data_IF_179779698024
#
_entry.id   IF_179779698024
#
_cell.length_a   1.000
_cell.length_b   1.000
_cell.length_c   1.000
_cell.angle_alpha   90.00
_cell.angle_beta   90.00
_cell.angle_gamma   90.00
#
_symmetry.space_group_name_H-M   'P 1'
#
loop_
_entity.id
_entity.type
_entity.pdbx_description
1 polymer ?
#
# COMPACT_ATOMS: atom_id res chain seq x y z
N UNK A 1 46.25 -23.26 56.12
CA UNK A 1 47.21 -22.52 57.14
C UNK A 1 48.27 -21.93 56.12
N UNK A 2 48.98 -21.07 56.84
CA UNK A 2 48.83 -20.05 58.07
C UNK A 2 48.99 -18.79 57.01
N UNK A 3 48.04 -17.46 57.61
CA UNK A 3 48.23 -16.70 58.92
C UNK A 3 49.75 -15.29 58.27
N UNK A 4 49.24 -14.40 58.10
CA UNK A 4 48.74 -13.31 59.49
C UNK A 4 49.16 -12.12 59.16
N UNK A 5 48.13 -11.37 59.61
CA UNK A 5 48.14 -9.81 60.37
C UNK A 5 48.86 -8.34 59.39
N UNK A 6 48.31 -7.28 59.17
CA UNK A 6 47.85 -6.57 60.16
C UNK A 6 48.74 -5.29 60.36
N UNK A 7 48.45 -3.76 60.74
CA UNK A 7 48.05 -2.70 61.05
C UNK A 7 48.05 -1.76 60.22
N UNK A 8 47.11 -1.30 60.29
CA UNK A 8 46.30 0.21 61.19
C UNK A 8 47.57 1.56 61.19
N UNK A 9 47.33 2.92 60.83
CA UNK A 9 47.07 3.82 62.00
C UNK A 9 47.12 5.02 60.64
N UNK A 10 45.73 5.97 60.56
CA UNK A 10 45.16 6.55 61.65
C UNK A 10 45.30 8.02 61.39
N UNK A 11 44.58 8.96 61.06
CA UNK A 11 45.04 10.33 60.78
C UNK A 11 43.92 11.49 60.19
N UNK A 12 42.72 11.72 61.51
CA UNK A 12 41.51 12.45 61.66
C UNK A 12 42.19 13.85 60.56
N UNK A 13 41.38 14.28 60.06
CA UNK A 13 41.04 16.03 60.38
C UNK A 13 39.57 16.64 59.05
N UNK A 14 38.40 16.58 59.66
CA UNK A 14 37.91 17.76 58.86
C UNK A 14 38.01 18.94 59.31
N UNK A 15 37.02 19.57 58.93
CA UNK A 15 36.51 20.39 57.48
C UNK A 15 36.60 21.67 56.82
N UNK A 16 36.00 21.75 55.37
CA UNK A 16 35.83 23.18 55.14
C UNK A 16 34.96 23.26 53.98
N UNK A 17 33.27 23.72 54.34
CA UNK A 17 32.50 24.48 53.90
C UNK A 17 33.07 24.91 52.63
N UNK A 18 32.36 24.14 51.21
CA UNK A 18 31.93 25.59 50.54
C UNK A 18 30.65 25.46 49.55
N UNK A 19 29.58 26.34 49.47
CA UNK A 19 28.62 26.59 48.60
C UNK A 19 28.16 25.84 47.59
N UNK A 20 26.97 25.27 47.68
CA UNK A 20 26.33 24.66 46.82
C UNK A 20 25.71 25.95 46.13
N UNK A 21 26.59 25.94 44.41
CA UNK A 21 25.96 26.72 43.21
C UNK A 21 24.95 25.80 43.03
N UNK A 22 23.53 26.31 42.76
CA UNK A 22 22.82 25.69 42.59
C UNK A 22 22.89 25.82 40.03
N UNK A 23 23.15 24.98 40.08
CA UNK A 23 22.60 25.41 38.66
C UNK A 23 21.31 24.58 38.44
N UNK A 24 20.72 25.86 37.98
CA UNK A 24 19.70 25.90 37.31
C UNK A 24 19.64 25.16 36.13
N UNK A 25 19.00 24.28 36.06
CA UNK A 25 19.01 23.20 35.44
C UNK A 25 17.68 23.80 34.30
N UNK A 26 18.18 24.23 32.64
CA UNK A 26 17.49 24.45 31.95
C UNK A 26 16.37 23.90 31.62
N UNK A 27 14.56 23.38 31.35
CA UNK A 27 14.16 22.54 31.40
C UNK A 27 14.21 23.19 29.74
N UNK A 28 14.74 22.76 29.05
CA UNK A 28 14.79 22.15 27.43
C UNK A 28 14.09 20.85 27.17
N UNK A 29 12.50 21.41 27.42
CA UNK A 29 11.53 20.46 26.72
C UNK A 29 12.35 20.27 25.34
N UNK A 30 12.59 19.14 24.71
CA UNK A 30 12.91 19.17 23.57
C UNK A 30 11.54 19.21 22.27
N UNK A 31 11.42 20.44 21.54
CA UNK A 31 10.61 20.57 20.54
C UNK A 31 10.83 18.58 19.57
N UNK A 32 9.91 18.15 20.08
CA UNK A 32 9.71 17.00 18.99
C UNK A 32 9.79 16.95 17.56
N UNK A 33 10.84 17.60 17.29
CA UNK A 33 10.89 17.43 15.74
C UNK A 33 11.19 15.59 15.28
N UNK A 34 9.57 15.61 14.39
CA UNK A 34 9.37 14.12 14.30
C UNK A 34 10.86 13.70 13.56
N UNK A 35 10.98 12.66 13.88
CA UNK A 35 11.87 11.47 13.52
C UNK A 35 11.89 11.67 11.94
N UNK A 36 13.65 11.58 11.37
CA UNK A 36 13.37 11.30 10.10
C UNK A 36 12.71 10.12 9.16
N UNK A 37 12.37 8.90 10.24
CA UNK A 37 11.44 8.10 10.00
C UNK A 37 10.14 8.40 10.02
N UNK A 38 9.57 9.51 10.46
CA UNK A 38 8.21 9.75 11.12
C UNK A 38 7.90 10.41 9.99
N UNK A 39 8.77 11.45 9.63
CA UNK A 39 8.88 12.18 8.18
C UNK A 39 8.41 11.62 6.80
N UNK A 40 9.44 10.16 6.76
CA UNK A 40 8.84 9.35 5.75
C UNK A 40 8.17 8.18 6.03
N UNK A 41 7.66 8.18 6.91
CA UNK A 41 6.04 7.52 6.84
C UNK A 41 4.76 8.05 6.57
N UNK A 42 4.63 9.22 6.93
CA UNK A 42 3.73 10.38 6.81
C UNK A 42 4.04 10.66 5.35
N UNK A 43 5.23 11.19 4.79
CA UNK A 43 5.31 10.97 3.00
C UNK A 43 4.42 9.31 2.55
N UNK A 44 5.17 8.95 2.91
CA UNK A 44 4.31 7.57 2.71
C UNK A 44 2.78 7.46 2.42
N UNK A 45 2.76 7.54 3.79
CA UNK A 45 0.93 8.00 3.67
C UNK A 45 0.24 8.59 2.69
N UNK A 46 0.42 9.70 2.88
CA UNK A 46 0.36 10.58 1.79
C UNK A 46 0.18 10.51 0.39
N UNK A 47 1.29 9.78 0.01
CA UNK A 47 1.75 8.97 -1.30
C UNK A 47 0.04 8.03 -1.44
N UNK A 48 0.12 6.85 -0.71
CA UNK A 48 -0.91 5.94 -0.30
C UNK A 48 -2.51 6.55 -0.85
N UNK A 49 -2.82 7.95 0.43
CA UNK A 49 -3.95 8.36 0.38
C UNK A 49 -4.09 8.69 -0.90
N UNK A 50 -3.31 9.86 -1.83
CA UNK A 50 -3.36 10.00 -3.19
C UNK A 50 -4.04 8.63 -4.08
N UNK A 51 -3.20 7.37 -3.61
CA UNK A 51 -3.53 6.48 -4.96
C UNK A 51 -5.00 5.94 -4.87
N UNK A 52 -5.44 6.01 -3.41
CA UNK A 52 -6.73 5.30 -3.14
C UNK A 52 -7.48 6.13 -3.61
N UNK A 53 -7.63 7.46 -3.73
CA UNK A 53 -8.30 8.80 -4.07
C UNK A 53 -8.23 8.92 -5.50
N UNK A 54 -7.09 8.18 -6.19
CA UNK A 54 -7.10 8.27 -7.68
C UNK A 54 -8.02 6.78 -8.28
N UNK A 55 -7.72 5.95 -7.17
CA UNK A 55 -8.55 4.51 -8.17
C UNK A 55 -9.88 4.91 -7.81
N UNK A 56 -10.56 5.27 -6.95
CA UNK A 56 -12.18 5.38 -7.02
C UNK A 56 -12.37 6.35 -8.66
N UNK A 57 -11.79 7.16 -9.41
CA UNK A 57 -12.17 7.48 -10.69
C UNK A 57 -11.67 6.84 -11.45
N UNK A 58 -10.67 5.32 -11.61
CA UNK A 58 -10.20 4.69 -12.30
C UNK A 58 -10.74 3.22 -12.45
N UNK A 59 -11.50 2.72 -11.39
CA UNK A 59 -12.00 1.76 -11.41
C UNK A 59 -13.40 1.81 -12.02
N UNK A 60 -14.13 2.93 -11.66
CA UNK A 60 -15.28 3.10 -12.57
C UNK A 60 -15.04 2.41 -13.94
N UNK A 61 -14.08 3.65 -14.41
CA UNK A 61 -13.88 3.06 -16.14
C UNK A 61 -13.42 1.58 -16.77
N UNK A 62 -12.46 1.77 -15.61
CA UNK A 62 -12.31 -0.13 -15.96
C UNK A 62 -13.53 -1.44 -15.65
N UNK A 63 -14.44 -1.36 -14.60
CA UNK A 63 -15.78 -2.01 -14.54
C UNK A 63 -16.38 -1.73 -16.01
N UNK A 64 -16.41 -0.51 -16.52
CA UNK A 64 -17.17 -0.45 -17.47
C UNK A 64 -16.36 -0.65 -18.84
N UNK A 65 -15.16 -1.39 -19.14
CA UNK A 65 -14.79 -1.36 -20.20
C UNK A 65 -14.31 -2.80 -20.16
N UNK A 66 -14.77 -3.92 -18.91
CA UNK A 66 -14.65 -4.86 -18.87
C UNK A 66 -15.97 -5.63 -19.90
N UNK A 67 -15.84 -7.06 -20.12
CA UNK A 67 -16.82 -7.74 -20.83
C UNK A 67 -17.81 -8.13 -19.97
N UNK A 68 -16.62 -9.22 -19.21
CA UNK A 68 -17.51 -10.05 -18.21
C UNK A 68 -18.11 -9.97 -16.84
N UNK A 69 -19.18 -10.26 -16.92
CA UNK A 69 -20.20 -10.02 -15.57
C UNK A 69 -19.75 -9.85 -14.59
N UNK A 70 -18.80 -11.35 -13.95
CA UNK A 70 -17.91 -11.35 -12.77
C UNK A 70 -16.95 -10.24 -12.74
N UNK A 71 -16.06 -10.10 -13.80
CA UNK A 71 -14.99 -8.84 -13.63
C UNK A 71 -15.32 -7.61 -13.28
N UNK A 72 -16.66 -7.37 -13.95
CA UNK A 72 -17.41 -6.01 -13.72
C UNK A 72 -17.71 -6.05 -11.87
N UNK A 73 -18.17 -7.18 -11.66
CA UNK A 73 -18.69 -7.32 -10.08
C UNK A 73 -17.63 -7.09 -8.86
N UNK A 74 -16.32 -8.32 -9.30
CA UNK A 74 -15.06 -7.79 -8.48
C UNK A 74 -14.98 -6.29 -8.85
N UNK A 75 -14.16 -5.68 -9.57
CA UNK A 75 -14.04 -4.70 -10.22
C UNK A 75 -14.95 -3.35 -9.20
N UNK A 76 -16.45 -3.51 -9.17
CA UNK A 76 -17.22 -2.73 -8.26
C UNK A 76 -17.28 -2.56 -7.63
N UNK A 77 -17.35 -4.27 -6.81
CA UNK A 77 -16.65 -4.43 -4.91
C UNK A 77 -15.49 -3.79 -4.28
N UNK A 78 -14.53 -3.97 -5.18
CA UNK A 78 -13.08 -3.43 -4.71
C UNK A 78 -13.27 -1.95 -4.81
N UNK A 79 -14.15 -1.30 -5.87
CA UNK A 79 -14.54 0.14 -6.01
C UNK A 79 -14.81 0.47 -4.70
N UNK A 80 -15.95 0.17 -3.91
CA UNK A 80 -16.24 0.25 -2.44
C UNK A 80 -15.65 -0.35 -1.46
N UNK A 81 -14.18 -1.32 -0.91
CA UNK A 81 -13.76 -1.62 -0.50
C UNK A 81 -12.69 -0.15 -0.64
N UNK A 82 -12.10 0.38 -1.55
CA UNK A 82 -11.21 1.44 -2.08
C UNK A 82 -11.87 2.41 -1.14
N UNK A 83 -13.36 2.55 -0.99
CA UNK A 83 -13.72 3.89 -0.31
C UNK A 83 -13.41 3.78 1.00
N UNK A 84 -13.74 2.54 1.83
CA UNK A 84 -13.47 2.08 2.88
C UNK A 84 -11.87 2.20 3.64
N UNK A 85 -10.72 1.71 2.33
CA UNK A 85 -9.38 1.92 2.21
C UNK A 85 -9.07 3.57 2.55
N UNK A 86 -9.81 4.41 2.03
CA UNK A 86 -10.10 5.60 2.81
C UNK A 86 -10.28 6.20 3.72
N UNK A 87 -11.36 5.49 4.33
CA UNK A 87 -11.65 6.16 5.66
C UNK A 87 -10.60 5.70 6.79
N UNK A 88 -10.11 4.74 5.97
CA UNK A 88 -9.05 3.93 7.08
C UNK A 88 -7.74 4.80 7.35
N UNK A 89 -7.79 5.20 6.10
CA UNK A 89 -6.02 6.49 6.15
C UNK A 89 -6.41 7.47 6.63
N UNK A 90 -7.84 7.84 6.51
CA UNK A 90 -8.20 9.36 7.26
C UNK A 90 -8.21 9.20 9.07
N UNK A 91 -8.82 8.14 9.66
CA UNK A 91 -8.17 7.65 10.79
C UNK A 91 -7.40 7.47 10.95
N UNK A 92 -6.08 7.28 10.61
CA UNK A 92 -4.78 7.06 10.60
C UNK A 92 -4.25 8.23 10.64
N UNK A 93 -4.77 9.12 9.52
CA UNK A 93 -4.07 10.07 10.03
C UNK A 93 -4.52 11.75 11.25
N UNK A 94 -5.98 10.71 11.78
CA UNK A 94 -6.83 11.40 13.05
C UNK A 94 -5.70 10.92 13.73
N UNK A 95 -5.52 9.45 14.49
CA UNK A 95 -4.64 9.18 15.03
C UNK A 95 -3.45 9.65 15.45
N UNK A 96 -2.41 9.87 14.34
CA UNK A 96 -1.20 10.85 14.65
C UNK A 96 -1.34 12.37 14.91
N UNK A 97 -2.48 12.82 15.23
CA UNK A 97 -3.16 14.31 14.93
C UNK A 97 -2.91 15.24 13.59
N UNK A 98 -2.67 14.58 12.92
CA UNK A 98 -2.83 15.56 11.20
C UNK A 98 -3.56 15.42 10.67
N UNK A 99 -4.05 16.12 9.50
CA UNK A 99 -4.92 16.70 8.52
C UNK A 99 -4.41 15.14 7.36
N UNK A 100 -5.71 14.67 7.31
CA UNK A 100 -5.60 13.39 5.92
C UNK A 100 -5.25 14.53 4.63
N UNK A 101 -3.78 14.53 4.00
CA UNK A 101 -3.36 15.24 2.68
C UNK A 101 -2.58 14.36 1.92
N UNK A 102 -3.51 14.99 0.81
CA UNK A 102 -3.02 13.98 -0.52
C UNK A 102 -1.38 14.25 -1.04
N UNK A 103 -0.77 13.43 -1.16
CA UNK A 103 0.43 14.05 -2.36
C UNK A 103 0.92 12.67 -3.11
N UNK A 104 0.23 13.45 -4.90
CA UNK A 104 0.77 12.87 -6.11
C UNK A 104 1.57 11.54 -5.74
N UNK A 105 0.98 10.45 -6.16
CA UNK A 105 1.42 9.18 -6.70
C UNK A 105 2.00 8.77 -7.67
N UNK A 106 3.12 8.97 -8.29
CA UNK A 106 3.33 8.82 -9.57
C UNK A 106 3.85 7.46 -10.10
N UNK A 107 3.93 6.35 -9.13
CA UNK A 107 3.68 5.33 -9.22
C UNK A 107 2.19 4.92 -9.68
N UNK A 108 1.34 5.22 -8.77
CA UNK A 108 -0.64 4.96 -9.18
C UNK A 108 -1.00 5.60 -10.18
N UNK A 109 -0.20 6.59 -10.57
CA UNK A 109 -0.67 7.57 -11.72
C UNK A 109 -0.02 6.93 -13.20
N UNK A 110 1.07 6.69 -13.19
CA UNK A 110 1.68 5.34 -14.33
C UNK A 110 1.06 3.64 -14.49
N UNK A 111 0.38 3.49 -13.26
CA UNK A 111 -0.54 2.09 -13.73
C UNK A 111 -2.17 2.47 -14.29
N UNK A 112 -2.15 3.45 -13.87
CA UNK A 112 -3.28 3.61 -14.10
C UNK A 112 -3.49 4.32 -15.89
N UNK A 113 -2.89 4.92 -15.89
CA UNK A 113 -2.42 5.19 -17.91
C UNK A 113 -2.29 3.80 -18.36
N UNK A 114 -1.20 3.15 -17.58
CA UNK A 114 -1.43 1.75 -18.72
C UNK A 114 -2.38 1.22 -18.71
N UNK A 115 -3.01 0.91 -17.82
CA UNK A 115 -4.47 0.20 -17.72
C UNK A 115 -5.49 0.97 -19.28
N UNK A 116 -5.24 2.27 -19.20
CA UNK A 116 -6.00 3.17 -20.13
C UNK A 116 -5.78 3.06 -21.67
N UNK A 117 -4.46 2.80 -20.91
CA UNK A 117 -3.71 2.02 -22.32
C UNK A 117 -4.15 0.61 -23.08
N UNK A 118 -4.46 0.10 -22.14
CA UNK A 118 -4.42 -1.44 -22.47
C UNK A 118 -5.97 -1.23 -22.99
N UNK A 119 -7.15 -0.90 -22.55
CA UNK A 119 -8.28 -0.87 -22.78
C UNK A 119 -8.82 0.13 -24.20
N UNK A 120 -7.33 1.48 -24.59
CA UNK A 120 -7.16 1.85 -26.23
C UNK A 120 -6.79 1.01 -27.28
N UNK A 121 -5.88 -0.28 -26.51
CA UNK A 121 -5.35 -0.86 -27.70
C UNK A 121 -5.98 -2.43 -27.82
N UNK A 122 -6.88 -2.77 -26.79
CA UNK A 122 -7.70 -3.81 -27.61
C UNK A 122 -9.29 -3.64 -27.92
N UNK A 123 -9.71 -4.52 -28.27
CA UNK A 123 -11.37 -4.95 -28.90
C UNK A 123 -12.10 -4.73 -27.77
N UNK A 124 -13.16 -3.42 -28.28
CA UNK A 124 -14.25 -3.71 -26.94
C UNK A 124 -15.04 -4.70 -27.35
N UNK A 125 -15.30 -5.57 -26.06
CA UNK A 125 -16.63 -6.83 -26.10
C UNK A 125 -16.00 -8.13 -26.02
N UNK A 126 -14.08 -7.73 -26.16
CA UNK A 126 -13.57 -9.24 -26.01
C UNK A 126 -12.96 -9.59 -24.93
N UNK A 127 -12.39 -11.01 -24.74
CA UNK A 127 -11.81 -11.77 -23.58
C UNK A 127 -10.59 -11.01 -23.28
N UNK A 128 -9.67 -10.98 -24.19
CA UNK A 128 -8.46 -10.17 -24.90
C UNK A 128 -8.47 -9.18 -23.67
N UNK A 129 -9.69 -8.24 -23.79
CA UNK A 129 -9.29 -6.67 -23.33
C UNK A 129 -9.73 -6.85 -21.50
N UNK A 130 -10.11 -8.27 -21.48
CA UNK A 130 -10.92 -8.91 -19.49
C UNK A 130 -9.00 -8.83 -19.70
N UNK A 131 -8.98 -10.25 -20.05
CA UNK A 131 -7.25 -10.13 -20.14
C UNK A 131 -6.43 -8.94 -19.34
N UNK A 132 -6.26 -8.36 -20.04
CA UNK A 132 -5.46 -6.92 -20.11
C UNK A 132 -5.93 -6.15 -18.87
N UNK A 133 -7.11 -5.98 -18.73
CA UNK A 133 -7.75 -5.41 -17.85
C UNK A 133 -7.31 -5.77 -16.36
N UNK A 134 -7.17 -7.06 -16.11
CA UNK A 134 -6.99 -8.00 -15.07
C UNK A 134 -5.51 -7.95 -14.63
N UNK A 135 -4.26 -8.16 -16.01
CA UNK A 135 -3.21 -7.98 -15.80
C UNK A 135 -2.86 -6.67 -15.45
N UNK A 136 -3.57 -5.49 -15.55
CA UNK A 136 -3.27 -4.34 -15.23
C UNK A 136 -3.80 -3.63 -13.75
N UNK A 137 -4.83 -4.36 -13.46
CA UNK A 137 -5.88 -4.72 -12.10
C UNK A 137 -4.60 -5.45 -11.08
N UNK A 138 -4.45 -6.19 -11.22
CA UNK A 138 -3.27 -6.93 -10.48
C UNK A 138 -1.76 -6.35 -10.48
N UNK A 139 -1.28 -5.18 -11.12
CA UNK A 139 -0.52 -4.17 -11.10
C UNK A 139 -0.60 -3.59 -9.95
N UNK A 140 -1.64 -2.64 -10.02
CA UNK A 140 -2.28 -2.29 -8.92
C UNK A 140 -2.26 -2.20 -7.56
N UNK A 141 -3.05 -4.37 -7.44
CA UNK A 141 -2.63 -4.46 -6.35
C UNK A 141 -1.48 -4.76 -5.50
N UNK A 142 -0.71 -5.07 -6.40
CA UNK A 142 0.97 -5.58 -6.00
C UNK A 142 1.45 -4.15 -5.46
N UNK A 143 1.32 -3.20 -6.35
CA UNK A 143 1.69 -2.27 -5.51
C UNK A 143 1.28 -1.72 -4.18
N UNK A 144 -0.39 -1.67 -4.02
CA UNK A 144 -1.15 -1.63 -2.66
C UNK A 144 -0.56 -2.56 -2.13
N UNK A 145 -0.37 -3.74 -2.05
CA UNK A 145 0.70 -5.17 -1.19
C UNK A 145 1.64 -4.32 -0.60
N UNK A 146 2.59 -4.34 -1.90
CA UNK A 146 3.90 -2.95 -1.03
C UNK A 146 3.98 -2.40 -0.21
N UNK A 147 2.75 -1.03 -0.70
CA UNK A 147 2.93 0.02 -0.07
C UNK A 147 2.75 -0.24 1.74
N UNK A 148 1.04 -1.12 1.53
CA UNK A 148 0.18 -0.83 3.02
C UNK A 148 1.67 -1.83 3.58
N UNK A 149 2.16 -3.16 3.39
CA UNK A 149 3.36 -4.12 3.79
C UNK A 149 3.97 -2.93 4.38
N UNK A 150 4.74 -2.45 3.42
CA UNK A 150 5.70 -1.30 3.71
C UNK A 150 5.34 -0.12 5.22
N UNK A 151 4.10 0.27 5.06
CA UNK A 151 3.58 1.40 6.24
C UNK A 151 3.41 0.75 7.63
N UNK A 152 2.78 -0.63 7.70
CA UNK A 152 2.60 -1.68 8.42
C UNK A 152 3.92 -2.34 9.59
N UNK A 153 4.98 -2.10 8.43
CA UNK A 153 6.03 -2.43 9.51
C UNK A 153 6.78 -1.33 10.26
N UNK A 154 7.02 0.29 9.55
CA UNK A 154 7.23 1.03 9.97
C UNK A 154 6.67 1.91 10.87
N UNK A 155 4.85 1.70 11.06
CA UNK A 155 4.58 1.71 11.92
C UNK A 155 4.27 1.16 13.44
N UNK A 156 4.87 -0.02 13.25
CA UNK A 156 5.97 -1.04 14.24
C UNK A 156 7.06 -0.92 14.76
N UNK A 157 7.82 -0.36 13.73
CA UNK A 157 8.86 0.06 14.52
C UNK A 157 8.57 1.42 15.23
N UNK A 158 7.90 2.16 15.31
CA UNK A 158 7.15 3.59 15.95
C UNK A 158 7.22 3.19 16.88
N UNK A 159 6.56 1.87 16.97
CA UNK A 159 5.22 1.60 18.01
C UNK A 159 4.36 2.17 18.36
N UNK A 160 3.68 2.30 16.88
CA UNK A 160 2.32 2.40 16.37
C UNK A 160 1.48 1.53 16.19
N UNK A 161 1.30 0.20 17.35
CA UNK A 161 0.43 -1.23 16.69
C UNK A 161 -0.70 -0.80 16.56
N UNK A 162 -1.61 0.21 16.79
CA UNK A 162 -3.04 0.42 16.83
C UNK A 162 -3.29 1.15 15.14
N UNK A 163 -2.36 2.12 14.83
CA UNK A 163 -2.19 2.15 13.32
C UNK A 163 -1.96 0.65 12.73
N UNK A 164 -0.62 0.29 12.86
CA UNK A 164 -0.45 -1.25 12.32
C UNK A 164 -2.23 -1.89 11.86
N UNK A 165 -2.22 -2.42 12.69
CA UNK A 165 -3.90 -3.05 13.05
C UNK A 165 -4.71 -2.44 11.75
N UNK A 166 -4.95 -1.05 11.99
CA UNK A 166 -5.66 -0.71 10.61
C UNK A 166 -5.33 -0.64 9.35
N UNK A 167 -3.75 -0.66 9.06
CA UNK A 167 -3.32 -0.64 7.67
C UNK A 167 -3.09 -2.53 7.79
N UNK A 168 -3.15 -3.19 8.31
CA UNK A 168 -3.27 -4.42 7.97
C UNK A 168 -4.81 -5.05 7.72
N UNK A 169 -5.71 -4.63 8.40
CA UNK A 169 -7.11 -4.80 7.26
C UNK A 169 -7.38 -4.77 5.76
N UNK A 170 -6.52 -3.18 5.46
CA UNK A 170 -6.59 -2.61 3.89
C UNK A 170 -5.87 -3.76 3.59
N UNK A 171 -4.57 -3.97 3.35
CA UNK A 171 -3.42 -5.18 3.22
C UNK A 171 -3.85 -6.58 2.93
N UNK A 172 -5.05 -7.08 3.86
CA UNK A 172 -5.47 -8.36 3.47
C UNK A 172 -6.53 -8.27 2.61
N UNK A 173 -7.02 -7.25 2.38
CA UNK A 173 -8.00 -7.00 1.70
C UNK A 173 -7.63 -6.99 -0.31
N UNK A 174 -6.06 -6.05 -0.19
CA UNK A 174 -5.56 -6.15 -1.52
C UNK A 174 -5.02 -7.30 -1.77
N UNK A 175 -4.97 -8.11 -0.91
CA UNK A 175 -4.39 -9.52 -1.31
C UNK A 175 -5.64 -10.42 -1.34
N UNK A 176 -6.72 -10.22 -1.10
CA UNK A 176 -7.63 -11.02 -1.27
C UNK A 176 -8.49 -10.28 -2.81
N UNK A 177 -8.50 -9.63 -3.62
CA UNK A 177 -8.34 -8.40 -4.32
C UNK A 177 -7.59 -9.24 -5.69
N UNK A 178 -5.82 -9.73 -5.35
CA UNK A 178 -4.98 -10.14 -6.26
C UNK A 178 -5.75 -11.25 -6.54
N UNK A 179 -5.94 -12.34 -5.75
CA UNK A 179 -6.16 -13.77 -5.28
C UNK A 179 -7.70 -13.74 -6.09
N UNK A 180 -8.89 -13.09 -5.99
CA UNK A 180 -9.46 -12.98 -6.62
C UNK A 180 -9.63 -12.82 -8.01
N UNK A 181 -8.88 -11.83 -9.12
CA UNK A 181 -8.43 -11.79 -10.16
C UNK A 181 -8.21 -12.75 -10.49
N UNK A 182 -6.80 -13.37 -10.43
CA UNK A 182 -5.90 -14.55 -10.56
C UNK A 182 -7.40 -15.82 -10.52
N UNK A 183 -8.32 -16.05 -9.63
CA UNK A 183 -9.52 -17.14 -9.53
C UNK A 183 -10.13 -17.04 -11.28
N UNK A 184 -10.37 -15.60 -11.35
CA UNK A 184 -10.85 -15.25 -12.65
C UNK A 184 -10.19 -15.47 -14.02
N UNK A 185 -9.10 -14.60 -13.99
CA UNK A 185 -8.44 -15.19 -15.50
C UNK A 185 -8.11 -16.78 -15.73
N UNK A 186 -7.82 -17.09 -14.44
CA UNK A 186 -7.93 -18.57 -15.03
C UNK A 186 -9.39 -19.71 -14.51
N UNK A 187 -10.28 -19.15 -14.56
CA UNK A 187 -11.42 -20.01 -14.24
C UNK A 187 -11.99 -20.11 -15.92
N UNK A 188 -11.77 -18.85 -16.45
CA UNK A 188 -12.89 -18.50 -17.76
C UNK A 188 -11.47 -17.43 -18.58
N UNK A 189 -11.90 -16.93 -18.10
CA UNK A 189 -11.63 -15.77 -19.09
C UNK A 189 -10.13 -15.59 -19.75
N UNK A 190 -8.66 -16.26 -19.46
CA UNK A 190 -7.71 -16.81 -20.42
C UNK A 190 -8.12 -17.47 -21.53
N UNK A 191 -8.97 -18.55 -21.40
CA UNK A 191 -9.40 -20.02 -22.00
C UNK A 191 -9.99 -18.87 -22.87
N UNK A 192 -11.07 -18.62 -23.00
CA UNK A 192 -12.53 -17.79 -23.66
C UNK A 192 -10.94 -16.71 -24.49
N UNK A 193 -10.15 -16.30 -24.34
CA UNK A 193 -9.55 -15.22 -25.18
C UNK A 193 -8.40 -15.71 -25.88
N UNK A 194 -8.40 -17.42 -25.61
CA UNK A 194 -7.42 -18.09 -26.95
C UNK A 194 -8.18 -18.83 -27.60
N UNK A 195 -9.88 -18.70 -27.25
CA UNK A 195 -10.52 -19.25 -28.50
C UNK A 195 -11.15 -18.35 -29.13
N UNK A 196 -11.39 -16.92 -28.97
CA UNK A 196 -11.29 -15.58 -29.81
C UNK A 196 -10.42 -15.84 -31.23
N UNK A 197 -9.61 -16.06 -31.03
CA UNK A 197 -8.02 -15.94 -32.01
C UNK A 197 -8.89 -17.14 -32.74
N UNK A 198 -8.95 -18.41 -32.85
CA UNK A 198 -9.09 -19.64 -33.19
C UNK A 198 -10.68 -19.45 -34.06
N UNK A 199 -11.35 -18.66 -33.52
CA UNK A 199 -12.66 -17.97 -34.35
C UNK A 199 -12.28 -17.26 -35.96
N UNK A 200 -11.67 -16.04 -35.28
CA UNK A 200 -10.87 -14.70 -36.17
C UNK A 200 -10.51 -15.69 -37.33
N UNK A 201 -9.50 -17.06 -37.24
CA UNK A 201 -8.62 -17.18 -38.41
C UNK A 201 -9.59 -18.21 -39.23
N UNK A 202 -10.22 -18.63 -38.53
CA UNK A 202 -11.51 -19.67 -38.56
C UNK A 202 -12.30 -18.93 -40.19
N UNK A 203 -13.07 -17.87 -39.79
CA UNK A 203 -13.72 -17.11 -40.36
C UNK A 203 -12.95 -16.33 -41.71
N UNK A 204 -11.60 -16.18 -41.67
CA UNK A 204 -10.18 -15.37 -42.63
C UNK A 204 -10.99 -16.30 -43.93
N UNK A 205 -10.45 -17.70 -43.44
CA UNK A 205 -10.29 -18.85 -44.11
C UNK A 205 -11.46 -19.58 -44.82
N UNK A 206 -12.86 -19.08 -44.44
CA UNK A 206 -14.03 -19.73 -45.07
C UNK A 206 -14.16 -18.63 -46.11
N UNK A 207 -13.89 -17.16 -45.67
CA UNK A 207 -14.04 -16.13 -46.71
C UNK A 207 -13.41 -15.94 -47.84
N UNK A 208 -12.08 -16.99 -47.76
CA UNK A 208 -11.38 -16.42 -49.14
C UNK A 208 -11.41 -18.18 -50.02
N UNK A 209 -12.07 -19.03 -49.13
CA UNK A 209 -12.83 -19.61 -49.75
C UNK A 209 -14.21 -19.63 -50.75
N UNK A 210 -14.80 -18.93 -50.76
CA UNK A 210 -15.83 -18.13 -51.23
C UNK A 210 -15.67 -17.19 -52.62
N UNK A 211 -14.46 -16.55 -52.57
CA UNK A 211 -14.06 -15.42 -53.49
C UNK A 211 -13.34 -16.50 -54.68
N UNK A 212 -13.31 -18.08 -54.49
CA UNK A 212 -12.40 -18.42 -55.58
C UNK A 212 -13.54 -19.43 -56.16
#
# INVERSE_FOLDING_TARGET
MPTTKSKKTGGTKSPASSTAKKSKAADTTPQNENSKLEKFFMDALKDIYWAEKHLTKALPKMQKAATSEELQQAIGDHLEQTKEHINRLEQVFEQLGEKAQAKKCEAMEGLTKEGDSVVEETEDGTSTRDVGIIVSSQKVEHYEISAYGSLITIAKTMGQDEIADILSQTLEEEKEADQLLTQIAEGSINWQAEEEDEEEDDEEDEDEKEEK
#
